data_IF_253619535118
#
_entry.id   IF_253619535118
#
_cell.length_a   1.000
_cell.length_b   1.000
_cell.length_c   1.000
_cell.angle_alpha   90.00
_cell.angle_beta   90.00
_cell.angle_gamma   90.00
#
_symmetry.space_group_name_H-M   'P 1'
#
loop_
_entity.id
_entity.type
_entity.pdbx_description
1 polymer ?
#
# COMPACT_ATOMS: atom_id res chain seq x y z
N UNK A 1 25.76 -25.05 7.69
CA UNK A 1 26.03 -22.91 7.02
C UNK A 1 24.43 -22.68 6.03
N UNK A 2 24.09 -23.34 5.59
CA UNK A 2 22.94 -23.12 4.11
C UNK A 2 21.56 -23.32 4.86
N UNK A 3 21.59 -24.40 5.53
CA UNK A 3 20.10 -24.60 6.38
C UNK A 3 19.84 -23.73 6.87
N UNK A 4 20.62 -22.74 7.38
CA UNK A 4 20.07 -22.27 8.74
C UNK A 4 19.57 -20.76 8.24
N UNK A 5 19.93 -20.08 6.95
CA UNK A 5 20.19 -19.33 5.87
C UNK A 5 17.85 -19.43 5.59
N UNK A 6 17.85 -20.71 4.82
CA UNK A 6 16.61 -20.98 4.47
C UNK A 6 15.27 -21.23 5.61
N UNK A 7 16.02 -21.98 6.91
CA UNK A 7 14.77 -22.20 7.72
C UNK A 7 14.53 -20.58 8.71
N UNK A 8 15.68 -19.69 8.50
CA UNK A 8 15.25 -18.56 9.27
C UNK A 8 13.48 -18.04 8.56
N UNK A 9 14.14 -17.37 7.37
CA UNK A 9 12.93 -16.90 6.94
C UNK A 9 11.83 -17.32 6.51
N UNK A 10 11.83 -18.87 6.04
CA UNK A 10 10.61 -19.95 6.03
C UNK A 10 10.02 -19.53 7.55
N UNK A 11 10.37 -20.09 8.57
CA UNK A 11 9.76 -19.88 9.70
C UNK A 11 9.29 -18.17 10.19
N UNK A 12 9.63 -17.55 9.88
CA UNK A 12 9.40 -16.02 9.62
C UNK A 12 7.74 -15.75 8.65
N UNK A 13 8.27 -16.17 7.62
CA UNK A 13 7.13 -16.51 6.47
C UNK A 13 5.81 -17.04 7.40
N UNK A 14 6.07 -18.55 7.78
CA UNK A 14 5.11 -19.29 8.55
C UNK A 14 4.58 -18.41 9.57
N UNK A 15 5.17 -18.07 10.92
CA UNK A 15 4.48 -17.15 11.99
C UNK A 15 3.61 -15.97 11.49
N UNK A 16 4.14 -15.16 10.10
CA UNK A 16 3.25 -14.18 9.40
C UNK A 16 1.83 -14.69 9.39
N UNK A 17 2.17 -15.59 7.97
CA UNK A 17 1.05 -16.66 7.80
C UNK A 17 -0.22 -16.98 8.55
N UNK A 18 0.39 -17.66 10.13
CA UNK A 18 -0.27 -17.67 11.15
C UNK A 18 -0.72 -16.88 11.92
N UNK A 19 -0.42 -15.43 12.04
CA UNK A 19 -0.96 -14.45 12.24
C UNK A 19 -1.83 -13.64 11.32
N UNK A 20 -1.43 -13.53 9.91
CA UNK A 20 -2.54 -13.32 9.36
C UNK A 20 -3.89 -13.58 9.64
N UNK A 21 -3.94 -15.02 9.28
CA UNK A 21 -5.31 -15.99 9.40
C UNK A 21 -5.32 -15.63 10.68
N UNK A 22 -5.22 -15.67 11.40
CA UNK A 22 -5.49 -15.16 13.26
C UNK A 22 -6.32 -14.26 13.37
N UNK A 23 -5.62 -13.18 12.64
CA UNK A 23 -5.99 -11.66 12.85
C UNK A 23 -7.61 -11.33 11.79
N UNK A 24 -7.21 -12.10 10.53
CA UNK A 24 -8.42 -12.29 9.38
C UNK A 24 -9.65 -12.93 10.42
N UNK A 25 -9.62 -14.12 11.18
CA UNK A 25 -10.58 -14.48 11.83
C UNK A 25 -11.35 -13.95 13.37
N UNK A 26 -10.40 -12.97 13.78
CA UNK A 26 -11.16 -12.68 15.35
C UNK A 26 -11.35 -11.34 15.07
N UNK A 27 -10.31 -10.31 14.63
CA UNK A 27 -10.69 -9.00 14.34
C UNK A 27 -11.78 -8.45 13.68
N UNK A 28 -12.88 -9.28 12.98
CA UNK A 28 -13.87 -8.42 12.13
C UNK A 28 -15.32 -8.76 12.91
N UNK A 29 -15.38 -10.11 13.70
CA UNK A 29 -16.53 -10.28 14.39
C UNK A 29 -16.72 -9.33 16.05
N UNK A 30 -15.14 -8.94 16.67
CA UNK A 30 -15.71 -9.01 18.03
C UNK A 30 -14.55 -8.03 18.11
N UNK A 31 -14.00 -6.82 17.09
CA UNK A 31 -13.20 -5.67 17.50
C UNK A 31 -12.54 -6.31 18.47
N UNK A 32 -12.08 -7.37 19.01
CA UNK A 32 -11.50 -7.98 20.29
C UNK A 32 -10.08 -8.95 20.39
N UNK A 33 -9.18 -9.25 20.38
CA UNK A 33 -8.75 -10.37 20.49
C UNK A 33 -9.26 -11.34 21.19
N UNK A 34 -10.35 -12.77 20.61
CA UNK A 34 -10.70 -13.37 20.91
C UNK A 34 -10.23 -14.39 20.43
N UNK A 35 -10.52 -15.39 20.97
CA UNK A 35 -10.74 -17.03 20.39
C UNK A 35 -11.25 -17.20 19.12
N UNK A 36 -10.59 -17.89 18.06
CA UNK A 36 -11.30 -18.05 16.78
C UNK A 36 -12.66 -19.23 17.16
N UNK A 37 -13.41 -18.68 16.74
CA UNK A 37 -15.04 -20.17 16.61
C UNK A 37 -15.10 -20.77 15.54
N UNK A 38 -15.67 -21.63 15.43
CA UNK A 38 -16.18 -22.30 14.10
C UNK A 38 -17.41 -21.36 13.31
N UNK A 39 -16.96 -21.12 12.12
CA UNK A 39 -18.32 -20.09 11.44
C UNK A 39 -19.98 -21.19 11.41
N UNK A 40 -19.42 -22.36 11.48
CA UNK A 40 -20.94 -23.34 11.26
C UNK A 40 -21.24 -23.46 12.72
N UNK A 41 -20.45 -23.91 13.37
CA UNK A 41 -21.28 -24.85 14.87
C UNK A 41 -21.04 -23.59 16.22
N UNK A 42 -19.92 -22.37 15.75
CA UNK A 42 -19.65 -21.54 16.81
C UNK A 42 -18.87 -22.27 17.96
N UNK A 43 -18.93 -23.32 18.32
CA UNK A 43 -17.55 -23.68 19.31
C UNK A 43 -16.32 -23.26 18.75
N UNK A 44 -15.86 -22.52 19.88
CA UNK A 44 -14.40 -22.19 20.18
C UNK A 44 -13.51 -23.25 19.95
N UNK A 45 -12.06 -22.79 18.79
CA UNK A 45 -11.10 -23.94 18.76
C UNK A 45 -9.67 -23.79 20.02
N UNK A 46 -9.47 -24.56 20.31
CA UNK A 46 -8.25 -24.50 21.04
C UNK A 46 -7.04 -24.46 20.23
N UNK A 47 -5.82 -23.22 21.06
CA UNK A 47 -4.86 -23.12 19.79
C UNK A 47 -4.21 -24.06 19.09
N UNK A 48 -4.14 -25.11 19.96
CA UNK A 48 -3.47 -26.13 18.99
C UNK A 48 -3.84 -26.87 17.70
N UNK A 49 -5.22 -27.25 17.89
CA UNK A 49 -6.14 -27.58 16.85
C UNK A 49 -6.40 -26.32 15.93
N UNK A 50 -5.85 -25.65 16.30
CA UNK A 50 -6.31 -24.03 14.98
C UNK A 50 -5.16 -24.01 14.57
N UNK A 51 -4.10 -24.11 15.30
CA UNK A 51 -2.56 -24.09 14.58
C UNK A 51 -2.48 -25.47 13.39
N UNK A 52 -3.15 -26.93 13.93
CA UNK A 52 -2.97 -27.74 13.32
C UNK A 52 -3.86 -27.91 11.85
N UNK A 53 -4.30 -26.63 11.26
CA UNK A 53 -5.54 -26.65 10.14
C UNK A 53 -6.28 -27.90 10.56
N UNK A 54 -7.12 -28.62 11.29
CA UNK A 54 -7.58 -29.76 11.76
C UNK A 54 -9.01 -29.16 11.25
N UNK A 55 -9.95 -29.85 10.83
CA UNK A 55 -11.22 -30.27 10.54
C UNK A 55 -11.94 -29.96 12.23
N UNK A 56 -13.34 -29.16 12.37
CA UNK A 56 -13.71 -28.77 13.46
C UNK A 56 -14.05 -30.26 14.69
N UNK A 57 -13.67 -30.57 15.74
CA UNK A 57 -14.09 -31.41 16.16
C UNK A 57 -15.45 -31.74 16.68
N UNK A 58 -16.38 -31.07 16.79
CA UNK A 58 -18.04 -30.93 16.67
C UNK A 58 -18.55 -31.41 15.48
N UNK A 59 -18.05 -30.50 14.57
CA UNK A 59 -19.83 -30.20 13.26
C UNK A 59 -18.15 -30.61 12.24
N UNK A 60 -17.03 -31.47 12.17
CA UNK A 60 -16.47 -32.08 11.15
C UNK A 60 -16.51 -31.31 10.60
N UNK A 61 -16.93 -29.66 10.09
CA UNK A 61 -16.67 -28.86 9.36
C UNK A 61 -15.04 -28.54 8.94
N UNK A 62 -14.79 -28.92 7.12
CA UNK A 62 -13.39 -28.43 7.04
C UNK A 62 -13.07 -27.01 7.26
N UNK A 63 -11.90 -26.42 7.01
CA UNK A 63 -11.30 -24.94 6.92
C UNK A 63 -10.93 -25.25 5.16
N UNK A 64 -11.65 -23.67 4.60
CA UNK A 64 -11.80 -23.20 3.32
C UNK A 64 -9.85 -23.26 3.11
N UNK A 65 -9.70 -23.15 1.30
CA UNK A 65 -8.33 -22.79 0.82
C UNK A 65 -7.89 -21.80 1.16
N UNK A 66 -8.60 -20.97 1.75
CA UNK A 66 -7.89 -19.36 2.11
C UNK A 66 -7.03 -19.50 2.99
N UNK A 67 -6.98 -20.37 4.05
CA UNK A 67 -5.29 -20.34 5.18
C UNK A 67 -4.02 -20.91 4.87
N UNK A 68 -4.30 -21.57 3.63
CA UNK A 68 -3.10 -22.62 2.85
C UNK A 68 -3.06 -21.68 1.93
N UNK A 69 -3.61 -20.93 1.14
CA UNK A 69 -3.25 -19.97 0.07
C UNK A 69 -2.13 -19.07 1.11
N UNK A 70 -2.70 -18.29 2.04
CA UNK A 70 -2.20 -17.40 3.24
C UNK A 70 -0.79 -17.98 3.46
N UNK A 71 -0.58 -18.86 3.82
CA UNK A 71 0.24 -19.41 4.53
C UNK A 71 1.45 -19.82 3.50
N UNK A 72 0.96 -20.23 2.32
CA UNK A 72 1.74 -20.63 1.02
C UNK A 72 2.90 -19.11 0.46
N UNK A 73 1.87 -18.09 0.83
CA UNK A 73 2.37 -17.25 0.03
C UNK A 73 3.21 -16.15 1.01
N UNK A 74 2.87 -16.54 2.54
CA UNK A 74 3.73 -15.69 3.44
C UNK A 74 5.18 -16.09 3.30
N UNK A 75 5.43 -17.88 3.03
CA UNK A 75 6.31 -18.58 3.18
C UNK A 75 6.93 -18.18 1.99
N UNK A 76 6.48 -18.09 0.55
CA UNK A 76 7.31 -17.48 -0.77
C UNK A 76 7.57 -15.96 -0.45
N UNK A 77 6.85 -15.45 0.55
CA UNK A 77 7.23 -13.99 0.08
C UNK A 77 8.75 -13.52 1.21
N UNK A 78 8.56 -14.52 2.54
CA UNK A 78 9.26 -14.47 3.37
C UNK A 78 10.79 -15.14 3.12
N UNK A 79 11.00 -15.84 1.96
CA UNK A 79 12.27 -16.49 1.44
C UNK A 79 12.40 -15.18 -0.10
N UNK A 80 11.67 -14.73 -0.31
CA UNK A 80 11.44 -13.76 -1.53
C UNK A 80 12.60 -12.92 -0.86
N UNK A 81 12.08 -11.86 0.24
CA UNK A 81 12.16 -10.85 0.65
C UNK A 81 14.07 -10.86 1.75
N UNK A 82 13.94 -12.45 1.72
CA UNK A 82 15.53 -12.89 2.20
C UNK A 82 16.64 -12.39 1.29
N UNK A 83 16.46 -13.40 0.33
CA UNK A 83 17.34 -13.04 -0.94
C UNK A 83 17.08 -11.67 -1.75
N UNK A 84 16.38 -10.99 -1.43
CA UNK A 84 16.33 -9.69 -2.14
C UNK A 84 15.91 -8.68 -0.80
N UNK A 85 16.83 -8.34 -0.38
CA UNK A 85 17.10 -7.48 0.68
C UNK A 85 16.86 -6.10 0.33
N UNK A 86 15.72 -5.85 1.01
CA UNK A 86 15.60 -4.10 0.77
C UNK A 86 16.17 -2.95 1.76
N UNK A 87 15.92 -1.88 1.39
CA UNK A 87 17.27 -0.69 1.68
C UNK A 87 16.35 -1.04 3.33
N UNK A 88 15.26 -1.16 3.57
CA UNK A 88 14.51 -1.14 5.08
C UNK A 88 14.56 -2.15 6.24
N UNK A 89 15.63 -3.60 5.51
CA UNK A 89 15.56 -4.52 5.97
C UNK A 89 15.03 -5.29 6.44
N UNK A 90 15.41 -7.01 6.10
CA UNK A 90 14.29 -8.13 6.51
C UNK A 90 13.25 -8.13 7.40
N UNK A 91 13.52 -7.44 8.57
CA UNK A 91 12.36 -7.57 9.86
C UNK A 91 11.64 -6.54 9.63
N UNK A 92 11.31 -5.02 9.43
CA UNK A 92 11.17 -3.93 9.32
C UNK A 92 10.46 -4.16 7.89
N UNK A 93 10.78 -5.15 6.92
CA UNK A 93 9.69 -5.42 5.30
C UNK A 93 9.27 -6.63 6.00
N UNK A 94 9.02 -7.62 6.64
CA UNK A 94 7.94 -8.47 6.88
C UNK A 94 7.05 -8.16 7.82
N UNK A 95 7.49 -6.98 9.23
CA UNK A 95 6.36 -6.84 9.47
C UNK A 95 5.42 -5.75 8.71
N UNK A 96 6.04 -4.83 7.78
CA UNK A 96 5.12 -3.99 6.88
C UNK A 96 4.42 -5.34 6.01
N UNK A 97 5.21 -5.72 5.55
CA UNK A 97 3.77 -7.33 4.81
C UNK A 97 2.93 -7.58 5.42
N UNK A 98 3.37 -8.19 6.45
CA UNK A 98 2.80 -8.98 6.81
C UNK A 98 1.08 -7.94 7.76
N UNK A 99 1.49 -6.73 7.80
CA UNK A 99 0.78 -5.72 8.10
C UNK A 99 -0.38 -5.43 6.83
N UNK A 100 -0.19 -5.33 5.77
CA UNK A 100 -0.49 -5.00 4.83
C UNK A 100 -1.47 -6.28 4.23
N UNK A 101 -0.37 -7.50 4.06
CA UNK A 101 -1.52 -8.75 3.88
C UNK A 101 -2.64 -8.88 5.12
N UNK A 102 -2.65 -8.97 6.28
CA UNK A 102 -4.08 -8.69 7.18
C UNK A 102 -4.88 -7.72 6.69
N UNK A 103 -4.62 -6.46 6.59
CA UNK A 103 -5.42 -5.66 5.56
C UNK A 103 -6.09 -6.47 4.27
N UNK A 104 -4.94 -6.78 3.31
CA UNK A 104 -6.04 -7.07 2.25
C UNK A 104 -6.77 -8.72 2.24
N UNK A 105 -6.39 -9.27 3.34
CA UNK A 105 -7.06 -10.86 3.67
C UNK A 105 -8.38 -10.69 4.27
N UNK A 106 -8.53 -9.67 5.54
CA UNK A 106 -9.23 -9.10 6.09
C UNK A 106 -10.49 -8.67 4.97
N UNK A 107 -10.03 -7.32 4.15
CA UNK A 107 -11.37 -6.32 3.12
C UNK A 107 -11.21 -7.81 1.93
N UNK A 108 -10.60 -8.29 1.45
CA UNK A 108 -11.03 -9.67 0.63
C UNK A 108 -12.24 -10.71 1.07
N UNK A 109 -12.20 -11.17 2.53
CA UNK A 109 -12.92 -11.77 3.29
C UNK A 109 -14.14 -11.32 3.22
N UNK A 110 -14.39 -10.10 4.02
CA UNK A 110 -15.30 -9.59 4.14
C UNK A 110 -16.37 -8.67 3.32
N UNK A 111 -15.73 -8.10 2.38
CA UNK A 111 -16.37 -7.41 0.92
C UNK A 111 -16.77 -6.53 1.33
N UNK A 112 -16.26 -5.82 2.62
CA UNK A 112 -16.29 -4.68 3.13
C UNK A 112 -15.64 -3.40 2.71
N UNK A 113 -15.44 -2.52 2.04
CA UNK A 113 -14.64 -1.07 2.07
C UNK A 113 -14.45 -0.62 3.40
N UNK A 114 -13.86 -1.25 4.51
CA UNK A 114 -13.62 -0.74 5.64
C UNK A 114 -12.35 0.64 5.41
N UNK A 115 -13.59 1.68 5.48
CA UNK A 115 -12.63 3.06 4.98
C UNK A 115 -11.63 3.07 6.38
N UNK A 116 -11.74 2.72 7.33
CA UNK A 116 -10.48 2.75 8.57
C UNK A 116 -9.28 1.80 8.46
N UNK A 117 -9.35 0.69 7.44
CA UNK A 117 -8.09 -0.10 7.19
C UNK A 117 -7.41 0.50 6.16
N UNK A 118 -8.03 0.73 5.08
CA UNK A 118 -7.35 1.44 3.98
C UNK A 118 -6.89 3.27 4.27
N UNK A 119 -7.42 3.77 5.32
CA UNK A 119 -6.77 4.86 5.91
C UNK A 119 -5.79 4.87 6.64
N UNK A 120 -5.97 3.87 7.01
CA UNK A 120 -4.50 3.56 7.99
C UNK A 120 -3.29 3.05 7.29
N UNK A 121 -3.09 1.64 6.38
CA UNK A 121 -2.56 1.62 5.01
C UNK A 121 -2.17 3.28 4.13
N UNK A 122 -3.21 4.18 3.99
CA UNK A 122 -2.92 4.73 3.49
C UNK A 122 -1.33 6.37 4.52
N UNK A 123 -1.80 6.38 5.36
CA UNK A 123 -1.38 7.04 6.33
C UNK A 123 0.53 6.31 6.61
N UNK A 124 0.50 5.00 6.76
CA UNK A 124 1.71 4.30 6.83
C UNK A 124 2.02 4.44 5.63
N UNK A 125 1.61 4.32 4.35
CA UNK A 125 2.30 4.57 3.12
C UNK A 125 3.21 5.60 2.63
N UNK A 126 2.69 6.71 3.73
CA UNK A 126 2.90 8.04 3.23
C UNK A 126 3.68 8.51 4.43
N UNK A 127 3.58 7.70 5.60
CA UNK A 127 4.81 7.84 6.53
C UNK A 127 6.31 7.39 5.53
N UNK A 128 5.86 5.91 5.52
CA UNK A 128 7.26 5.20 4.97
C UNK A 128 8.04 5.84 3.95
N UNK A 129 7.29 5.87 2.97
CA UNK A 129 7.22 6.73 1.86
C UNK A 129 8.14 8.08 1.87
N UNK A 130 7.59 9.13 2.67
CA UNK A 130 7.89 10.41 3.19
C UNK A 130 9.42 10.11 3.71
N UNK A 131 9.54 9.11 4.59
CA UNK A 131 10.85 8.78 5.09
C UNK A 131 12.00 8.42 3.99
N UNK A 132 11.72 7.12 2.97
CA UNK A 132 12.44 6.42 2.67
C UNK A 132 12.93 7.69 1.38
N UNK A 133 12.09 8.21 0.76
CA UNK A 133 12.54 9.23 -0.27
C UNK A 133 12.67 10.73 0.15
N UNK A 134 12.57 10.61 1.47
CA UNK A 134 12.60 12.41 1.92
C UNK A 134 11.59 12.85 1.57
N UNK A 135 11.26 14.06 2.23
CA UNK A 135 10.44 15.17 1.82
C UNK A 135 9.96 15.69 0.14
N UNK A 136 8.98 14.68 -0.24
CA UNK A 136 8.23 14.83 -2.05
C UNK A 136 9.05 16.27 -2.60
N UNK A 137 8.71 16.85 -1.82
CA UNK A 137 8.74 18.75 -1.95
C UNK A 137 10.23 18.96 -2.61
N UNK A 138 11.08 18.08 -1.79
CA UNK A 138 12.66 18.39 -2.86
C UNK A 138 12.66 18.07 -4.29
N UNK A 139 12.08 17.37 -4.74
CA UNK A 139 12.42 16.96 -6.16
C UNK A 139 11.18 16.88 -7.22
N UNK A 140 10.01 17.35 -7.23
CA UNK A 140 8.94 17.55 -8.18
C UNK A 140 8.84 19.79 -8.02
N UNK A 141 9.57 19.52 -7.12
CA UNK A 141 9.26 21.47 -6.96
C UNK A 141 10.59 22.13 -7.65
N UNK A 142 11.72 20.94 -7.49
CA UNK A 142 12.81 21.53 -8.19
C UNK A 142 13.12 21.08 -9.73
N UNK A 143 12.47 20.07 -9.80
CA UNK A 143 12.49 19.69 -11.15
C UNK A 143 11.48 20.79 -12.37
N UNK A 144 10.44 21.44 -11.89
CA UNK A 144 9.59 21.95 -12.32
C UNK A 144 10.74 23.56 -13.08
N UNK A 145 11.49 24.05 -11.82
CA UNK A 145 12.31 24.93 -11.73
C UNK A 145 13.40 24.96 -12.89
N UNK A 146 14.30 23.76 -12.89
CA UNK A 146 14.92 23.49 -13.76
C UNK A 146 15.05 23.36 -15.44
N UNK A 147 13.45 23.22 -15.48
CA UNK A 147 12.93 23.28 -17.39
C UNK A 147 12.54 24.73 -17.28
N UNK A 148 12.33 25.63 -16.63
CA UNK A 148 12.25 26.93 -16.78
C UNK A 148 13.60 28.01 -16.94
N UNK A 149 14.92 26.89 -16.49
CA UNK A 149 15.91 27.89 -16.60
C UNK A 149 17.38 27.69 -17.25
N UNK A 150 16.86 25.82 -17.92
CA UNK A 150 17.71 25.75 -18.75
C UNK A 150 17.97 26.60 -20.69
N UNK A 151 18.28 27.42 -21.13
CA UNK A 151 18.27 27.86 -22.18
C UNK A 151 18.78 27.17 -23.28
N UNK A 152 17.89 26.68 -24.10
CA UNK A 152 17.95 25.99 -25.51
C UNK A 152 19.72 26.36 -25.95
N UNK A 153 20.49 25.31 -26.58
CA UNK A 153 21.47 25.27 -26.77
C UNK A 153 21.99 26.41 -28.25
N UNK A 154 20.82 27.05 -28.28
CA UNK A 154 20.70 28.17 -30.23
C UNK A 154 20.52 29.70 -29.14
N UNK A 155 20.62 29.96 -27.86
CA UNK A 155 20.37 31.30 -27.57
C UNK A 155 18.66 31.95 -28.10
N UNK A 156 18.03 30.95 -27.95
CA UNK A 156 16.89 31.40 -27.85
C UNK A 156 16.13 31.29 -26.76
N UNK A 157 15.76 32.66 -26.30
CA UNK A 157 14.75 32.72 -25.35
C UNK A 157 12.92 32.19 -25.84
N UNK A 158 12.28 31.70 -25.34
CA UNK A 158 10.96 31.14 -25.25
C UNK A 158 10.27 32.48 -24.59
N UNK A 159 10.36 33.33 -25.36
CA UNK A 159 9.26 34.31 -25.61
C UNK A 159 7.91 33.43 -26.11
N UNK A 160 6.88 33.71 -24.28
CA UNK A 160 5.67 33.44 -24.77
C UNK A 160 4.97 34.31 -25.08
N UNK A 161 4.69 34.56 -25.85
CA UNK A 161 3.70 35.66 -26.68
C UNK A 161 2.16 35.03 -26.49
N UNK A 162 2.00 36.37 -25.34
CA UNK A 162 0.43 36.26 -24.64
C UNK A 162 -0.48 36.16 -25.49
N UNK A 163 -1.35 35.39 -26.15
CA UNK A 163 -2.42 35.24 -26.73
C UNK A 163 -3.71 36.10 -26.39
N UNK A 164 -4.20 37.28 -27.17
CA UNK A 164 -4.82 37.71 -27.15
C UNK A 164 -6.20 37.73 -25.98
N UNK A 165 -6.79 36.41 -26.65
CA UNK A 165 -7.96 35.55 -25.90
C UNK A 165 -7.98 35.03 -24.88
N UNK A 166 -6.79 35.03 -24.04
CA UNK A 166 -7.15 34.55 -22.69
C UNK A 166 -6.81 33.02 -22.63
N UNK A 167 -6.81 32.15 -23.98
CA UNK A 167 -6.71 31.07 -23.69
C UNK A 167 -5.19 30.48 -23.97
N UNK A 168 -4.43 29.65 -22.89
CA UNK A 168 -3.22 29.08 -23.64
C UNK A 168 -3.17 27.72 -24.48
N UNK A 169 -3.54 28.19 -25.62
CA UNK A 169 -3.19 26.53 -26.07
C UNK A 169 -1.51 26.44 -26.50
N UNK A 170 -1.46 25.66 -25.90
CA UNK A 170 0.36 24.61 -26.38
C UNK A 170 -0.03 23.89 -27.47
N UNK A 171 0.05 24.79 -28.46
CA UNK A 171 0.43 24.57 -30.20
C UNK A 171 1.77 23.69 -30.36
N UNK A 172 1.59 22.38 -29.39
CA UNK A 172 2.87 21.43 -29.73
C UNK A 172 2.56 20.89 -31.60
N UNK A 173 2.90 21.37 -32.43
CA UNK A 173 3.47 20.83 -33.67
C UNK A 173 4.34 19.82 -33.47
N UNK A 174 4.01 18.87 -32.84
CA UNK A 174 4.81 17.20 -33.56
C UNK A 174 4.48 15.99 -32.82
N UNK A 175 3.11 15.49 -33.44
CA UNK A 175 2.95 14.14 -33.12
C UNK A 175 2.97 13.14 -32.47
N UNK A 176 1.81 12.78 -32.28
CA UNK A 176 1.68 11.48 -31.42
C UNK A 176 1.27 11.10 -30.13
N UNK A 177 -0.27 11.30 -29.80
CA UNK A 177 -1.08 10.69 -28.62
C UNK A 177 -1.37 11.48 -27.50
N UNK A 178 -2.63 12.09 -27.08
CA UNK A 178 -3.51 12.06 -26.00
C UNK A 178 -3.01 14.01 -25.22
N UNK A 179 -3.76 14.90 -26.27
CA UNK A 179 -3.98 16.37 -25.20
C UNK A 179 -5.00 15.63 -24.18
N UNK A 180 -4.51 16.13 -22.97
CA UNK A 180 -5.30 16.38 -21.60
C UNK A 180 -5.37 17.56 -21.40
N UNK A 181 -7.37 17.75 -21.51
CA UNK A 181 -7.27 19.14 -21.19
C UNK A 181 -7.52 19.64 -19.65
N UNK A 182 -6.45 20.31 -19.07
CA UNK A 182 -7.22 20.51 -17.72
C UNK A 182 -7.05 22.23 -17.53
N UNK A 183 -8.47 21.91 -17.11
CA UNK A 183 -9.22 23.15 -16.73
C UNK A 183 -8.47 23.46 -15.55
N UNK A 184 -8.19 24.53 -15.86
CA UNK A 184 -7.67 25.14 -14.08
C UNK A 184 -8.81 26.49 -13.79
N UNK A 185 -9.01 25.72 -12.32
CA UNK A 185 -10.69 26.94 -11.70
C UNK A 185 -10.01 28.14 -11.76
N UNK A 186 -10.39 29.11 -12.36
CA UNK A 186 -10.23 30.59 -11.75
C UNK A 186 -10.19 30.70 -10.46
N UNK A 187 -8.98 30.89 -10.10
CA UNK A 187 -8.79 31.23 -8.60
C UNK A 187 -9.40 33.20 -8.53
N UNK A 188 -10.60 33.72 -8.55
CA UNK A 188 -10.75 34.68 -8.37
C UNK A 188 -10.42 35.91 -7.25
N UNK A 189 -8.71 36.22 -7.28
CA UNK A 189 -8.44 37.24 -6.12
C UNK A 189 -9.40 38.82 -5.88
N UNK A 190 -10.18 38.70 -5.63
CA UNK A 190 -10.91 39.63 -5.60
C UNK A 190 -10.65 40.44 -4.66
N UNK A 191 -9.59 41.36 -4.86
CA UNK A 191 -9.57 42.33 -3.75
C UNK A 191 -10.05 43.56 -2.89
N UNK A 192 -9.73 43.06 -2.05
CA UNK A 192 -10.91 43.94 -0.45
C UNK A 192 -9.82 44.71 0.14
N UNK A 193 -9.82 45.92 -0.49
CA UNK A 193 -8.78 47.56 0.12
C UNK A 193 -10.10 48.30 0.45
N UNK A 194 -10.40 47.84 1.73
CA UNK A 194 -11.07 49.23 2.81
C UNK A 194 -10.69 49.01 4.57
N UNK A 195 -9.64 49.58 4.34
CA UNK A 195 -9.76 49.66 5.67
C UNK A 195 -8.85 51.31 5.87
N UNK A 196 -9.54 52.28 6.27
CA UNK A 196 -9.04 53.51 7.18
C UNK A 196 -7.90 54.15 6.56
#
# INVERSE_FOLDING_TARGET
MMIFVIVFPILAGWLGGWLINYLADTLPLTHRLTRPACKQCGQEYSAGVYLSFRPCQNCGHHRGLRPWFVQAAMMAIGLYTWFNPHRMGYALGMVLITYYAVVVVIDMEHRLILHPTSIAGALLGLGLGTWLHGPASRDLIGRHRRDLINPLPDGRQKIWKRSPDGVYALRSLFYRQRIFYYVCPKLDYRRNTQIR
#
